data_IF_876223935622
#
_entry.id   IF_876223935622
#
_cell.length_a   1.000
_cell.length_b   1.000
_cell.length_c   1.000
_cell.angle_alpha   90.00
_cell.angle_beta   90.00
_cell.angle_gamma   90.00
#
_symmetry.space_group_name_H-M   'P 1'
#
loop_
_entity.id
_entity.type
_entity.pdbx_description
1 polymer ?
#
# COMPACT_ATOMS: atom_id res chain seq x y z
N UNK A 1 -0.66 -15.45 -0.65
CA UNK A 1 -1.95 -14.96 -1.56
C UNK A 1 -1.38 -15.99 -2.60
N UNK A 2 -0.21 -15.89 -3.43
CA UNK A 2 0.21 -16.30 -4.65
C UNK A 2 0.63 -18.33 -3.86
N UNK A 3 1.08 -18.31 -3.27
CA UNK A 3 1.51 -19.73 -3.01
C UNK A 3 3.39 -19.82 -2.79
N UNK A 4 3.85 -18.81 -3.76
CA UNK A 4 5.18 -18.55 -3.59
C UNK A 4 5.66 -18.67 -2.69
N UNK A 5 6.32 -20.20 -2.44
CA UNK A 5 7.38 -20.55 -0.57
C UNK A 5 8.67 -19.35 -1.27
N UNK A 6 9.34 -18.89 -1.90
CA UNK A 6 10.30 -18.34 -1.98
C UNK A 6 10.01 -17.03 -2.30
N UNK A 7 8.69 -16.54 -2.88
CA UNK A 7 8.98 -14.69 -2.41
C UNK A 7 9.46 -13.76 -1.95
N UNK A 8 10.14 -13.11 -1.66
CA UNK A 8 10.84 -11.87 -1.24
C UNK A 8 10.91 -10.57 -1.85
N UNK A 9 11.44 -9.68 -0.91
CA UNK A 9 11.70 -8.00 -1.49
C UNK A 9 13.65 -8.40 -2.06
N UNK A 10 13.51 -8.33 -3.03
CA UNK A 10 15.32 -8.40 -3.43
C UNK A 10 16.37 -7.47 -3.00
N UNK A 11 15.80 -5.94 -1.98
CA UNK A 11 16.29 -5.57 -0.68
C UNK A 11 17.02 -6.24 -0.32
N UNK A 12 16.08 -7.50 0.05
CA UNK A 12 16.80 -8.43 1.54
C UNK A 12 17.34 -9.72 0.98
N UNK A 13 16.81 -10.26 -0.06
CA UNK A 13 17.30 -11.05 -1.25
C UNK A 13 17.16 -10.76 -2.58
N UNK A 14 18.36 -10.71 -3.06
CA UNK A 14 18.49 -10.43 -4.30
C UNK A 14 18.68 -11.52 -5.44
N UNK A 15 18.99 -12.77 -5.03
CA UNK A 15 18.23 -13.74 -5.37
C UNK A 15 17.35 -14.00 -5.56
N UNK A 16 16.65 -13.82 -4.59
CA UNK A 16 14.84 -14.64 -4.89
C UNK A 16 14.45 -14.63 -6.40
N UNK A 17 13.69 -15.87 -6.68
CA UNK A 17 12.79 -15.94 -7.85
C UNK A 17 12.17 -15.37 -7.99
N UNK A 18 11.01 -14.86 -7.02
CA UNK A 18 9.79 -13.77 -7.10
C UNK A 18 10.64 -12.68 -6.14
N UNK A 19 10.87 -11.81 -7.21
CA UNK A 19 11.19 -10.48 -6.67
C UNK A 19 9.73 -9.46 -6.52
N UNK A 20 8.78 -9.55 -5.29
CA UNK A 20 7.44 -9.14 -4.88
C UNK A 20 7.89 -7.89 -5.34
N UNK A 21 8.77 -7.53 -4.30
CA UNK A 21 9.85 -5.78 -4.14
C UNK A 21 10.81 -5.62 -5.42
N UNK A 22 11.04 -4.81 -5.91
CA UNK A 22 12.06 -4.84 -6.51
C UNK A 22 12.84 -3.59 -6.86
N UNK A 23 13.71 -2.81 -7.76
CA UNK A 23 13.70 -1.89 -8.08
C UNK A 23 12.89 -1.73 -9.61
N UNK A 24 13.00 -0.49 -10.13
CA UNK A 24 11.78 -0.39 -11.23
C UNK A 24 12.84 -0.22 -12.11
N UNK A 25 12.39 -0.43 -13.68
CA UNK A 25 13.94 -0.43 -14.46
C UNK A 25 14.31 0.63 -14.52
N UNK A 26 14.02 2.09 -14.61
CA UNK A 26 14.82 3.49 -14.50
C UNK A 26 15.55 3.58 -13.49
N UNK A 27 15.78 2.98 -12.51
CA UNK A 27 16.41 2.85 -11.47
C UNK A 27 18.00 1.87 -11.37
N UNK A 28 18.11 1.03 -12.20
CA UNK A 28 19.08 0.04 -11.91
C UNK A 28 20.23 0.41 -13.26
N UNK A 29 20.02 2.24 -13.72
CA UNK A 29 20.95 2.74 -14.50
C UNK A 29 21.44 3.86 -13.82
N UNK A 30 21.00 4.04 -12.69
CA UNK A 30 21.30 5.26 -12.03
C UNK A 30 22.64 4.50 -10.73
N UNK A 31 24.13 4.96 -10.84
CA UNK A 31 24.98 4.26 -10.01
C UNK A 31 25.48 5.37 -8.99
N UNK A 32 24.64 5.87 -8.20
CA UNK A 32 24.62 6.92 -7.19
C UNK A 32 23.32 6.22 -6.30
N UNK A 33 23.78 5.16 -5.00
CA UNK A 33 22.87 4.62 -4.05
C UNK A 33 21.69 5.99 -3.68
N UNK A 34 21.92 7.06 -3.62
CA UNK A 34 20.79 8.11 -3.09
C UNK A 34 20.12 8.78 -3.92
N UNK A 35 21.02 8.52 -4.98
CA UNK A 35 19.64 9.30 -6.01
C UNK A 35 18.80 9.23 -6.66
N UNK A 36 18.04 7.39 -6.00
CA UNK A 36 16.83 6.66 -6.59
C UNK A 36 16.16 6.64 -6.07
N UNK A 37 16.53 7.11 -4.46
CA UNK A 37 15.03 6.83 -3.38
C UNK A 37 14.23 8.32 -3.36
N UNK A 38 12.79 7.14 -2.71
CA UNK A 38 12.04 8.47 -2.65
C UNK A 38 12.01 8.57 -0.97
N UNK A 39 12.23 10.54 -1.17
CA UNK A 39 12.54 11.11 -0.09
C UNK A 39 11.22 12.09 -0.03
N UNK A 40 10.87 12.45 0.95
CA UNK A 40 9.65 13.47 1.63
C UNK A 40 8.55 12.84 1.47
N UNK A 41 7.81 14.30 1.27
CA UNK A 41 6.29 14.26 1.43
C UNK A 41 5.97 14.01 0.08
N UNK A 42 5.07 13.13 -0.55
CA UNK A 42 4.29 12.92 -1.72
C UNK A 42 2.78 12.44 -1.97
N UNK A 43 2.44 12.73 -2.77
CA UNK A 43 0.47 12.48 -2.82
C UNK A 43 0.57 11.51 -3.38
N UNK A 44 -0.90 10.62 -2.89
CA UNK A 44 -0.88 9.30 -3.38
C UNK A 44 -2.88 9.63 -3.30
N UNK A 45 -3.08 9.12 -4.21
CA UNK A 45 -4.46 8.91 -5.28
C UNK A 45 -4.85 7.74 -4.82
N UNK A 46 -6.23 7.79 -4.01
CA UNK A 46 -6.84 6.48 -3.51
C UNK A 46 -8.36 6.08 -4.02
N UNK A 47 -7.95 5.10 -4.56
CA UNK A 47 -9.59 4.96 -5.41
C UNK A 47 -10.88 4.53 -4.38
N UNK A 48 -12.03 5.46 -4.73
CA UNK A 48 -13.32 5.29 -4.12
C UNK A 48 -13.64 4.05 -3.97
N UNK A 49 -14.56 3.56 -2.47
CA UNK A 49 -15.42 2.55 -2.35
C UNK A 49 -14.19 2.02 -1.71
N UNK A 50 -13.17 1.96 -1.19
CA UNK A 50 -11.80 0.82 -0.48
C UNK A 50 -11.64 1.84 1.26
N UNK A 51 -11.35 0.61 1.52
CA UNK A 51 -10.61 0.66 2.76
C UNK A 51 -9.71 1.63 3.02
N UNK A 52 -8.73 2.00 2.54
CA UNK A 52 -8.09 3.04 2.16
C UNK A 52 -9.04 4.40 1.95
N UNK A 53 -10.31 4.65 1.34
CA UNK A 53 -10.64 5.68 1.28
C UNK A 53 -11.40 5.77 2.91
N UNK A 54 -12.16 4.81 3.58
CA UNK A 54 -12.53 4.69 4.64
C UNK A 54 -11.76 5.46 5.70
N UNK A 55 -10.62 4.78 5.44
CA UNK A 55 -9.33 5.46 6.62
C UNK A 55 -8.77 6.58 6.55
N UNK A 56 -8.75 7.35 5.50
CA UNK A 56 -8.01 8.81 5.00
C UNK A 56 -9.27 9.27 5.18
N UNK A 57 -10.29 8.98 5.10
CA UNK A 57 -11.81 9.94 4.89
C UNK A 57 -11.83 10.65 3.39
N UNK A 58 -11.15 10.19 2.33
CA UNK A 58 -11.26 10.85 0.81
C UNK A 58 -10.18 10.03 0.33
N UNK A 59 -10.18 10.72 -1.02
CA UNK A 59 -9.86 10.26 -2.19
C UNK A 59 -7.79 10.58 -2.79
N UNK A 60 -7.68 10.92 -1.59
CA UNK A 60 -6.05 11.50 -1.75
C UNK A 60 -5.97 11.52 -0.33
N UNK A 61 -4.24 11.71 -0.12
CA UNK A 61 -3.88 11.60 1.02
C UNK A 61 -2.21 12.11 0.90
N UNK A 62 -1.43 12.89 1.91
CA UNK A 62 -0.04 13.05 1.27
C UNK A 62 0.64 12.55 2.48
N UNK A 63 1.72 11.64 2.15
CA UNK A 63 2.40 10.95 2.98
C UNK A 63 3.95 10.39 2.90
N UNK A 64 4.74 10.75 3.76
CA UNK A 64 6.27 10.49 3.60
C UNK A 64 6.86 9.26 3.50
N UNK A 65 7.65 9.38 2.29
CA UNK A 65 8.33 8.18 2.13
C UNK A 65 9.86 8.20 2.49
N UNK A 66 10.69 6.99 2.28
CA UNK A 66 11.35 7.19 2.77
C UNK A 66 12.19 5.47 2.18
N UNK A 67 12.19 4.81 1.06
CA UNK A 67 12.24 4.03 0.60
C UNK A 67 13.27 4.27 -1.06
N UNK A 68 13.72 2.61 -1.69
CA UNK A 68 14.30 2.78 -2.88
C UNK A 68 13.19 1.90 -3.86
N UNK A 69 13.12 0.49 -2.83
CA UNK A 69 12.12 -0.72 -3.45
C UNK A 69 10.74 -0.06 -3.80
N UNK A 70 10.07 -0.70 -4.93
CA UNK A 70 8.93 -0.63 -5.51
C UNK A 70 8.21 -1.88 -5.45
N UNK A 71 6.92 -1.65 -5.47
CA UNK A 71 6.33 -3.23 -5.71
C UNK A 71 6.65 -3.64 -6.99
N UNK A 72 6.92 -4.81 -7.45
CA UNK A 72 6.99 -5.45 -8.95
C UNK A 72 6.16 -5.17 -9.71
N UNK A 73 6.07 -4.32 -10.94
CA UNK A 73 5.10 -3.62 -11.98
C UNK A 73 4.45 -4.94 -12.49
N UNK A 74 5.33 -6.25 -12.94
CA UNK A 74 5.29 -7.54 -13.44
C UNK A 74 4.01 -8.74 -12.43
N UNK A 75 4.40 -8.34 -11.42
CA UNK A 75 3.21 -8.90 -10.17
C UNK A 75 2.13 -8.57 -10.45
N UNK A 76 1.56 -6.74 -10.33
CA UNK A 76 0.54 -6.45 -9.58
C UNK A 76 -0.77 -7.29 -10.33
N UNK A 77 -1.22 -7.63 -11.57
CA UNK A 77 -2.49 -8.05 -11.76
C UNK A 77 -2.09 -9.43 -11.33
N UNK A 78 -1.25 -10.49 -11.11
CA UNK A 78 -1.63 -11.60 -10.69
C UNK A 78 -1.75 -11.40 -9.28
N UNK A 79 -0.95 -10.38 -8.44
CA UNK A 79 -1.62 -10.16 -7.43
C UNK A 79 -2.61 -10.05 -7.18
N UNK A 80 -3.26 -9.11 -7.78
CA UNK A 80 -4.93 -8.38 -7.83
C UNK A 80 -6.13 -9.31 -8.07
N UNK A 81 -5.39 -10.67 -8.61
CA UNK A 81 -6.34 -11.64 -9.48
C UNK A 81 -6.59 -12.57 -7.95
N UNK A 82 -5.56 -12.56 -7.36
CA UNK A 82 -5.90 -13.68 -6.08
C UNK A 82 -6.47 -12.66 -4.26
N UNK A 83 -6.99 -11.09 -4.91
CA UNK A 83 -7.84 -10.85 -3.80
C UNK A 83 -7.15 -9.46 -3.30
N UNK A 84 -6.03 -9.21 -3.53
CA UNK A 84 -5.17 -8.45 -2.91
C UNK A 84 -5.80 -6.86 -4.05
N UNK A 85 -5.85 -6.17 -3.33
CA UNK A 85 -6.04 -4.86 -3.96
C UNK A 85 -5.05 -3.75 -4.22
N UNK A 86 -4.63 -3.10 -4.89
CA UNK A 86 -4.00 -1.49 -4.73
C UNK A 86 -4.79 -0.40 -4.55
N UNK A 87 -5.40 -0.14 -3.72
CA UNK A 87 -5.99 1.05 -3.61
C UNK A 87 -5.65 2.39 -3.97
N UNK A 88 -4.46 2.08 -3.32
CA UNK A 88 -3.64 3.50 -3.31
C UNK A 88 -3.00 3.62 -4.15
N UNK A 89 -2.52 4.84 -5.39
CA UNK A 89 -1.43 4.63 -6.24
C UNK A 89 -0.86 6.30 -6.61
N UNK A 90 0.44 6.38 -6.79
CA UNK A 90 0.88 7.45 -7.27
C UNK A 90 1.47 7.33 -8.55
N UNK A 91 1.27 7.66 -9.69
CA UNK A 91 2.13 7.51 -11.10
C UNK A 91 1.41 6.43 -11.45
N UNK A 92 2.85 5.39 -11.30
CA UNK A 92 2.58 4.11 -12.16
C UNK A 92 2.99 3.31 -10.69
N UNK A 93 3.41 3.65 -9.48
CA UNK A 93 3.34 3.27 -8.36
C UNK A 93 2.43 2.60 -7.33
N UNK A 94 2.57 1.68 -6.60
CA UNK A 94 1.80 1.20 -5.70
C UNK A 94 1.87 1.57 -4.52
N UNK A 95 1.51 2.43 -3.70
CA UNK A 95 1.38 3.02 -2.50
C UNK A 95 0.31 2.63 -1.20
N UNK A 96 -0.58 2.27 -1.27
CA UNK A 96 -1.66 1.36 -0.84
C UNK A 96 -1.84 0.01 -1.09
N UNK A 97 -1.97 -0.95 -0.20
CA UNK A 97 -2.68 -2.18 -0.47
C UNK A 97 -3.27 -2.58 0.61
N UNK A 98 -4.57 -3.67 0.22
CA UNK A 98 -5.63 -4.20 1.36
C UNK A 98 -6.01 -5.48 0.59
N UNK A 99 -6.77 -6.25 1.46
CA UNK A 99 -7.46 -7.55 1.28
C UNK A 99 -8.52 -7.53 1.27
N UNK A 100 -9.19 -8.12 0.09
CA UNK A 100 -10.94 -7.66 -0.25
C UNK A 100 -11.83 -8.31 0.99
N UNK A 101 -11.29 -9.01 1.09
CA UNK A 101 -11.78 -10.16 2.00
C UNK A 101 -11.31 -10.71 3.46
N UNK A 102 -10.90 -9.53 4.11
CA UNK A 102 -10.19 -9.36 5.39
C UNK A 102 -10.80 -8.16 6.40
N UNK A 103 -11.38 -8.37 7.56
CA UNK A 103 -11.69 -7.17 8.26
C UNK A 103 -11.20 -5.73 8.27
N UNK A 104 -9.69 -6.17 8.24
CA UNK A 104 -8.76 -4.48 8.17
C UNK A 104 -7.14 -6.00 7.96
N UNK A 105 -6.77 -5.97 6.62
CA UNK A 105 -5.45 -5.75 5.72
C UNK A 105 -5.42 -4.20 5.36
N UNK A 106 -4.14 -3.84 5.45
CA UNK A 106 -4.06 -2.14 5.34
C UNK A 106 -2.04 -2.01 5.29
N UNK A 107 -1.43 -2.38 4.19
CA UNK A 107 -0.63 -1.75 3.61
C UNK A 107 0.30 -1.05 3.44
N UNK A 108 1.61 -0.44 3.45
CA UNK A 108 1.42 1.14 2.86
C UNK A 108 2.87 1.53 2.90
N UNK A 109 3.86 1.40 1.48
CA UNK A 109 4.87 1.98 0.86
C UNK A 109 5.47 3.15 1.02
N UNK A 110 4.17 4.18 2.16
CA UNK A 110 5.11 5.04 2.95
C UNK A 110 4.63 5.26 4.34
N UNK A 111 5.52 5.62 5.16
CA UNK A 111 5.74 5.70 6.58
C UNK A 111 4.26 6.57 7.53
N UNK A 112 3.73 5.70 7.89
CA UNK A 112 2.29 6.87 8.52
C UNK A 112 2.79 7.14 9.80
N UNK A 113 3.62 6.49 10.17
CA UNK A 113 4.09 6.96 11.88
C UNK A 113 4.55 8.16 11.45
N UNK A 114 5.37 8.78 11.18
CA UNK A 114 5.81 10.46 10.52
C UNK A 114 4.78 11.58 10.98
N UNK A 115 3.21 10.99 10.43
CA UNK A 115 2.09 12.04 10.94
C UNK A 115 1.75 11.87 12.71
N UNK A 116 1.61 10.24 13.07
CA UNK A 116 1.33 10.44 14.12
C UNK A 116 1.95 11.49 15.37
N UNK A 117 0.99 11.91 16.02
CA UNK A 117 1.16 12.73 17.24
C UNK A 117 0.07 12.07 18.30
N UNK A 118 0.21 12.73 19.73
CA UNK A 118 0.03 12.20 20.92
C UNK A 118 -1.33 12.58 21.36
N UNK A 119 -1.52 13.60 20.38
CA UNK A 119 -3.12 13.56 20.17
C UNK A 119 -4.04 13.89 18.89
N UNK A 120 -3.02 13.19 18.02
CA UNK A 120 -4.17 12.82 16.81
C UNK A 120 -3.17 11.38 16.09
N UNK A 121 -3.52 10.25 16.13
CA UNK A 121 -3.16 9.64 15.65
C UNK A 121 -3.31 9.35 13.85
N UNK A 122 -2.34 9.10 13.14
CA UNK A 122 -2.27 8.72 11.94
C UNK A 122 -3.83 7.95 11.29
N UNK A 123 -4.08 8.34 10.45
CA UNK A 123 -5.45 7.45 9.93
C UNK A 123 -5.08 5.92 9.65
N UNK A 124 -4.32 5.11 9.42
CA UNK A 124 -4.02 3.80 9.53
C UNK A 124 -4.06 3.15 10.90
N UNK A 125 -3.17 3.62 11.52
CA UNK A 125 -3.64 3.39 13.30
C UNK A 125 -4.92 3.51 13.68
N UNK A 126 -5.47 4.68 13.65
CA UNK A 126 -6.75 5.07 13.92
C UNK A 126 -7.86 3.80 13.01
N UNK A 127 -7.88 3.75 12.13
CA UNK A 127 -8.46 2.62 11.06
C UNK A 127 -8.26 1.63 11.85
N UNK A 128 -6.72 0.85 12.23
CA UNK A 128 -6.96 0.16 12.96
C UNK A 128 -7.59 -0.39 14.26
N UNK A 129 -7.57 0.64 14.86
CA UNK A 129 -8.14 0.35 16.06
C UNK A 129 -9.68 0.45 16.10
N UNK A 130 -9.93 1.28 15.33
CA UNK A 130 -12.27 1.26 14.92
C UNK A 130 -11.68 -0.29 14.45
N UNK A 131 -11.64 -0.99 13.61
CA UNK A 131 -11.46 -2.36 13.28
C UNK A 131 -11.57 -3.60 14.20
N UNK A 132 -10.91 -2.74 15.34
CA UNK A 132 -10.69 -3.75 16.20
C UNK A 132 -11.94 -3.82 17.56
N UNK A 133 -12.32 -2.62 17.33
CA UNK A 133 -13.78 -1.78 17.95
C UNK A 133 -14.63 -2.31 17.59
N UNK A 134 -14.85 -3.08 16.60
CA UNK A 134 -15.69 -3.88 15.33
C UNK A 134 -16.90 -2.24 14.83
N UNK A 135 -15.94 -1.05 14.54
CA UNK A 135 -16.50 0.30 13.81
C UNK A 135 -16.27 0.58 12.57
N UNK A 136 -15.13 -0.34 11.93
CA UNK A 136 -14.74 -0.30 10.67
C UNK A 136 -14.43 -2.18 10.77
N UNK A 137 -15.15 -2.40 9.24
CA UNK A 137 -14.72 -3.86 8.60
C UNK A 137 -14.89 -3.68 6.79
N UNK A 138 -13.52 -3.73 6.37
CA UNK A 138 -13.67 -3.79 4.82
C UNK A 138 -14.45 -4.25 3.96
N UNK A 139 -14.87 -5.54 4.52
CA UNK A 139 -15.91 -6.28 3.63
C UNK A 139 -17.43 -6.00 3.88
N UNK A 140 -17.41 -4.58 4.47
CA UNK A 140 -18.79 -4.23 4.61
C UNK A 140 -19.07 -3.00 3.14
N UNK A 141 -17.66 -2.29 3.36
CA UNK A 141 -17.73 -1.26 2.58
C UNK A 141 -17.65 -1.00 0.78
N UNK A 142 -18.07 -2.69 0.55
CA UNK A 142 -18.58 -2.36 -1.13
C UNK A 142 -20.13 -2.89 -1.46
N UNK A 143 -20.60 -3.07 -0.52
CA UNK A 143 -22.14 -3.16 -0.28
C UNK A 143 -23.32 -2.50 -0.58
N UNK A 144 -22.93 -0.98 -0.09
CA UNK A 144 -23.46 0.11 -0.26
C UNK A 144 -24.56 0.63 -1.64
N UNK A 145 -23.56 -0.23 -2.59
CA UNK A 145 -24.74 0.10 -4.40
C UNK A 145 -25.56 -0.56 -4.33
N UNK A 146 -26.31 -1.37 -3.80
CA UNK A 146 -27.75 -2.07 -4.21
C UNK A 146 -28.68 -1.55 -3.65
N UNK A 147 -28.71 -0.64 -2.74
CA UNK A 147 -30.43 -0.30 -2.62
C UNK A 147 -30.55 1.71 -3.34
N UNK A 148 -30.62 1.56 -3.64
CA UNK A 148 -31.35 3.04 -4.76
C UNK A 148 -32.56 2.30 -5.77
#
# INVERSE_FOLDING_TARGET
>A
VLGHDEAHSAELDPDTPHPVIDLLPEQYEVDEMGGTMRLGAHDTDIDAGTLAEAVYGGTSCTERHRHRYEVNPELIDELESEGLRFSGRAENRMEILELTDHPFFFGTQFHPEFRSRPDRASPPFLGFLRAVLGELDARELGNEEVTA
#
